data_IF_166759147207
#
_entry.id   IF_166759147207
#
_cell.length_a   1.000
_cell.length_b   1.000
_cell.length_c   1.000
_cell.angle_alpha   90.00
_cell.angle_beta   90.00
_cell.angle_gamma   90.00
#
_symmetry.space_group_name_H-M   'P 1'
#
loop_
_entity.id
_entity.type
_entity.pdbx_description
1 polymer ?
#
# COMPACT_ATOMS: atom_id res chain seq x y z
N UNK A 1 -1.76 -8.87 1.76
CA UNK A 1 -2.17 -7.50 0.78
C UNK A 1 -1.13 -6.77 0.98
N UNK A 2 -0.26 -6.21 0.04
CA UNK A 2 0.36 -4.63 0.05
C UNK A 2 -0.63 -3.45 -0.30
N UNK A 3 -0.76 -2.43 0.06
CA UNK A 3 -0.85 -0.99 -0.31
C UNK A 3 0.05 -0.42 -0.61
N UNK A 4 0.33 0.55 -1.68
CA UNK A 4 1.42 1.66 -1.45
C UNK A 4 1.15 3.04 -2.61
N UNK A 5 2.31 3.81 -2.42
CA UNK A 5 2.03 4.80 -2.89
C UNK A 5 3.11 4.98 -4.22
N UNK A 6 2.91 4.75 -5.45
CA UNK A 6 3.92 4.53 -6.64
C UNK A 6 4.94 6.06 -6.56
N UNK A 7 4.76 7.09 -5.83
CA UNK A 7 5.48 8.20 -5.50
C UNK A 7 6.41 8.35 -4.03
N UNK A 8 6.22 7.16 -3.47
CA UNK A 8 6.87 6.93 -2.13
C UNK A 8 8.41 7.28 -1.85
N UNK A 9 8.88 8.64 -1.48
CA UNK A 9 10.52 9.18 -1.93
C UNK A 9 11.08 8.31 -0.67
N UNK A 10 10.66 7.31 0.26
CA UNK A 10 10.86 6.51 1.38
C UNK A 10 11.24 5.38 1.34
N UNK A 11 9.92 4.69 0.57
CA UNK A 11 10.04 3.40 0.21
C UNK A 11 9.67 2.97 -1.23
N UNK A 12 10.73 3.78 -1.82
CA UNK A 12 10.58 3.18 -3.41
C UNK A 12 10.46 2.68 -4.32
N UNK A 13 9.33 1.93 -5.13
CA UNK A 13 9.16 0.87 -5.88
C UNK A 13 10.32 -0.34 -6.23
N UNK A 14 11.62 0.32 -6.30
CA UNK A 14 12.75 -0.76 -6.62
C UNK A 14 13.25 -1.48 -5.57
N UNK A 15 12.69 -1.03 -4.66
CA UNK A 15 12.83 -1.74 -3.34
C UNK A 15 11.66 -2.50 -2.58
N UNK A 16 10.81 -2.17 -2.94
CA UNK A 16 9.57 -2.27 -2.84
C UNK A 16 9.03 -3.68 -3.48
N UNK A 17 9.49 -3.54 -5.24
CA UNK A 17 9.44 -4.63 -5.72
C UNK A 17 10.03 -6.20 -5.20
N UNK A 18 11.30 -5.74 -5.07
CA UNK A 18 12.09 -7.01 -4.13
C UNK A 18 11.46 -7.92 -3.38
N UNK A 19 10.76 -6.71 -2.52
CA UNK A 19 10.42 -7.74 -1.15
C UNK A 19 9.10 -7.89 -1.78
N UNK A 20 8.39 -7.47 -2.81
CA UNK A 20 6.87 -8.75 -3.35
C UNK A 20 7.10 -9.93 -3.93
N UNK A 21 8.64 -9.49 -4.60
CA UNK A 21 9.21 -11.19 -5.13
C UNK A 21 9.99 -11.41 -4.28
N UNK A 22 10.46 -11.74 -3.67
CA UNK A 22 10.57 -12.91 -2.09
C UNK A 22 9.63 -13.31 -1.78
N UNK A 23 8.36 -12.37 -0.86
CA UNK A 23 7.26 -13.45 -1.09
C UNK A 23 6.38 -13.95 -2.11
N UNK A 24 6.79 -14.10 -3.44
CA UNK A 24 6.11 -14.67 -4.41
C UNK A 24 6.93 -15.70 -4.61
N UNK A 25 8.41 -15.54 -3.98
CA UNK A 25 9.64 -16.69 -4.46
C UNK A 25 9.37 -17.61 -3.27
N UNK A 26 9.07 -17.40 -2.24
CA UNK A 26 8.47 -18.33 -1.06
C UNK A 26 6.69 -18.98 -1.49
N UNK A 27 6.23 -18.77 -2.33
CA UNK A 27 5.16 -19.39 -2.73
C UNK A 27 3.77 -18.50 -1.82
N UNK A 28 4.59 -17.32 -1.58
CA UNK A 28 3.36 -16.62 -0.83
C UNK A 28 2.46 -15.71 -1.74
N UNK A 29 1.08 -15.67 -1.41
CA UNK A 29 0.29 -15.30 -1.56
C UNK A 29 -0.30 -13.61 -1.21
N UNK A 30 0.55 -12.83 -2.67
CA UNK A 30 0.42 -11.20 -2.03
C UNK A 30 -0.46 -10.85 -3.60
N UNK A 31 -1.56 -9.79 -2.86
CA UNK A 31 -2.27 -8.91 -3.65
C UNK A 31 -1.84 -7.58 -3.25
N UNK A 32 -1.31 -6.85 -4.44
CA UNK A 32 -0.76 -5.37 -4.31
C UNK A 32 -1.48 -4.46 -5.46
N UNK A 33 -1.40 -3.10 -4.63
CA UNK A 33 -1.92 -2.05 -5.01
C UNK A 33 -1.25 -1.31 -5.15
N UNK A 34 -1.31 -0.39 -6.15
CA UNK A 34 -0.52 0.74 -6.08
C UNK A 34 -0.68 2.05 -6.49
N UNK A 35 -0.81 3.01 -5.78
CA UNK A 35 -1.56 4.50 -6.43
C UNK A 35 -0.32 5.40 -6.60
N UNK A 36 -1.12 5.94 -8.05
CA UNK A 36 -0.22 6.50 -8.93
C UNK A 36 0.06 8.20 -8.39
N UNK A 37 -0.74 8.44 -7.31
CA UNK A 37 -0.60 10.15 -6.72
C UNK A 37 -0.49 9.80 -5.29
N UNK A 38 0.24 8.73 -4.87
CA UNK A 38 0.29 8.54 -3.10
C UNK A 38 2.01 8.91 -3.01
N UNK A 39 2.29 9.26 -2.13
CA UNK A 39 3.70 9.14 -1.64
C UNK A 39 3.86 8.85 -0.09
N UNK A 40 4.29 8.12 0.74
CA UNK A 40 4.36 8.11 2.44
C UNK A 40 3.42 8.08 2.99
N UNK A 41 2.67 7.83 3.65
CA UNK A 41 1.96 8.43 5.12
C UNK A 41 0.56 8.66 4.35
N UNK A 42 -0.07 8.60 2.99
CA UNK A 42 -0.91 8.90 2.27
C UNK A 42 -2.01 9.30 3.57
N UNK A 43 -2.38 8.19 3.99
CA UNK A 43 -3.07 8.21 5.14
C UNK A 43 -3.81 9.24 6.83
N UNK A 44 -2.31 9.60 6.33
CA UNK A 44 -1.81 10.63 7.98
C UNK A 44 -2.31 12.24 7.73
N UNK A 45 -3.33 12.54 8.61
CA UNK A 45 -4.08 13.73 8.41
C UNK A 45 -2.88 14.91 9.04
N UNK A 46 -2.62 14.77 9.81
CA UNK A 46 -1.72 15.40 10.51
C UNK A 46 -0.15 15.28 10.57
N UNK A 47 0.31 15.31 9.13
CA UNK A 47 2.04 14.85 8.79
C UNK A 47 2.31 16.41 8.62
N UNK A 48 3.61 16.43 9.50
CA UNK A 48 4.39 17.94 9.17
C UNK A 48 5.10 17.32 7.90
N UNK A 49 5.35 16.42 7.16
CA UNK A 49 6.37 15.85 6.51
C UNK A 49 5.45 15.62 4.87
N UNK A 50 4.25 14.59 4.77
CA UNK A 50 3.61 14.14 3.76
C UNK A 50 2.35 14.70 3.64
N UNK A 51 1.90 14.58 2.46
CA UNK A 51 0.79 15.18 2.38
C UNK A 51 0.07 14.07 2.36
N UNK A 52 -1.57 14.46 3.17
CA UNK A 52 -2.50 13.24 3.23
C UNK A 52 -3.29 13.41 2.42
N UNK A 53 -3.57 12.57 1.77
CA UNK A 53 -4.46 12.06 0.19
C UNK A 53 -5.77 11.33 0.46
N UNK A 54 -6.49 12.12 0.91
CA UNK A 54 -7.99 11.50 1.67
C UNK A 54 -8.65 10.65 0.13
N UNK A 55 -8.71 10.63 -0.98
CA UNK A 55 -8.85 9.19 -1.95
C UNK A 55 -8.31 8.12 -1.73
N UNK A 56 -6.67 7.89 -1.51
CA UNK A 56 -6.14 6.96 -1.33
C UNK A 56 -6.46 6.41 0.22
N UNK A 57 -7.01 6.93 0.92
CA UNK A 57 -7.04 6.86 2.51
C UNK A 57 -8.11 5.85 2.27
N UNK A 58 -9.34 7.06 2.03
CA UNK A 58 -10.70 6.16 1.93
C UNK A 58 -10.99 4.79 1.27
N UNK A 59 -9.81 4.72 -0.28
CA UNK A 59 -10.41 3.26 -1.14
C UNK A 59 -8.78 2.42 -0.43
N UNK A 60 -7.63 2.99 0.45
CA UNK A 60 -7.06 1.83 0.84
C UNK A 60 -7.38 0.87 2.16
N UNK A 61 -8.42 2.00 2.75
CA UNK A 61 -9.34 1.39 3.89
C UNK A 61 -10.26 0.90 3.23
N UNK A 62 -11.11 0.86 2.43
CA UNK A 62 -11.81 -0.08 1.75
C UNK A 62 -11.67 -1.54 1.73
N UNK A 63 -10.44 -1.61 0.80
CA UNK A 63 -9.66 -2.65 0.06
C UNK A 63 -9.22 -3.46 1.51
N UNK A 64 -9.03 -2.76 2.82
CA UNK A 64 -8.45 -3.75 3.56
C UNK A 64 -9.57 -4.29 4.32
N UNK A 65 -10.35 -3.77 4.52
CA UNK A 65 -11.89 -4.20 4.99
C UNK A 65 -12.56 -5.44 4.22
N UNK A 66 -12.35 -5.52 2.69
CA UNK A 66 -12.61 -6.66 1.65
C UNK A 66 -11.98 -7.24 1.86
N UNK A 67 -10.31 -7.28 1.97
CA UNK A 67 -9.69 -8.53 2.43
C UNK A 67 -9.42 -8.79 3.25
N UNK A 68 -9.86 -8.43 4.64
CA UNK A 68 -10.38 -9.20 5.77
C UNK A 68 -11.07 -9.73 5.61
N UNK A 69 -12.66 -9.66 5.23
CA UNK A 69 -13.94 -10.03 4.79
C UNK A 69 -14.09 -11.62 4.28
N UNK A 70 -12.95 -11.53 2.93
CA UNK A 70 -12.60 -12.53 1.81
C UNK A 70 -11.63 -13.90 2.63
N UNK A 71 -11.18 -13.51 3.71
CA UNK A 71 -9.62 -14.02 3.98
C UNK A 71 -9.86 -14.37 5.47
N UNK A 72 -10.58 -13.95 6.12
CA UNK A 72 -11.08 -14.39 7.38
C UNK A 72 -12.57 -15.06 7.50
N UNK A 73 -12.75 -16.36 7.62
CA UNK A 73 -13.78 -16.64 8.09
C UNK A 73 -13.25 -17.70 9.72
#
# INVERSE_FOLDING_TARGET
MALHGEEDGTQRMRWVEEAWDEVKDRRGRLETHVYSDADHAWDKKNSTRWEYNEEVDKDSHKRTIEFFRKNMK
#
